data_IF_890615079547
#
_entry.id   IF_890615079547
#
_cell.length_a   1.000
_cell.length_b   1.000
_cell.length_c   1.000
_cell.angle_alpha   90.00
_cell.angle_beta   90.00
_cell.angle_gamma   90.00
#
_symmetry.space_group_name_H-M   'P 1'
#
loop_
_entity.id
_entity.type
_entity.pdbx_description
1 polymer ?
#
# COMPACT_ATOMS: atom_id res chain seq x y z
N UNK A 1 9.88 -30.48 1.42
CA UNK A 1 10.81 -29.46 2.27
C UNK A 1 10.23 -27.87 2.18
N UNK A 2 9.91 -27.19 2.85
CA UNK A 2 9.55 -25.75 2.80
C UNK A 2 10.12 -24.92 3.97
N UNK A 3 10.91 -24.09 3.47
CA UNK A 3 11.68 -23.35 4.71
C UNK A 3 10.73 -21.99 4.99
N UNK A 4 10.26 -22.24 6.26
CA UNK A 4 9.39 -21.67 6.79
C UNK A 4 10.00 -20.24 7.06
N UNK A 5 9.93 -18.97 6.34
CA UNK A 5 10.90 -17.69 7.08
C UNK A 5 9.05 -17.37 7.96
N UNK A 6 10.78 -16.81 9.17
CA UNK A 6 9.60 -16.50 10.19
C UNK A 6 9.98 -14.79 10.24
N UNK A 7 8.65 -13.98 10.24
CA UNK A 7 8.95 -11.91 10.65
C UNK A 7 8.73 -12.09 11.55
N UNK A 8 10.09 -11.34 12.35
CA UNK A 8 9.21 -10.69 13.92
C UNK A 8 9.86 -9.35 13.72
N UNK A 9 9.37 -8.63 14.77
CA UNK A 9 9.50 -6.78 14.90
C UNK A 9 10.55 -7.24 15.41
N UNK A 10 11.83 -6.18 14.73
CA UNK A 10 13.59 -6.05 15.25
C UNK A 10 13.30 -5.87 16.98
N UNK A 11 13.98 -6.68 17.67
CA UNK A 11 13.65 -6.32 18.97
C UNK A 11 15.42 -6.05 19.47
N UNK A 12 16.21 -5.85 18.89
CA UNK A 12 17.35 -4.94 18.99
C UNK A 12 19.11 -5.79 19.35
N UNK A 13 18.69 -6.86 19.34
CA UNK A 13 19.44 -8.32 19.54
C UNK A 13 20.13 -8.61 18.49
N UNK A 14 19.62 -8.37 17.23
CA UNK A 14 20.17 -9.12 16.06
C UNK A 14 21.60 -8.26 15.62
N UNK A 15 22.57 -8.87 16.06
CA UNK A 15 23.95 -8.70 15.97
C UNK A 15 24.45 -9.11 14.91
N UNK A 16 24.62 -8.30 14.03
CA UNK A 16 24.85 -8.75 12.50
C UNK A 16 25.76 -7.35 11.47
N UNK A 17 25.76 -6.37 11.91
CA UNK A 17 26.18 -5.13 11.64
C UNK A 17 26.81 -4.01 12.85
N UNK A 18 27.76 -3.95 13.23
CA UNK A 18 28.30 -3.06 13.50
C UNK A 18 28.78 -1.93 13.33
N UNK A 19 27.81 -1.59 11.93
CA UNK A 19 27.70 -0.40 11.17
C UNK A 19 26.30 -0.19 11.79
N UNK A 20 26.48 0.77 12.39
CA UNK A 20 24.80 2.20 12.98
C UNK A 20 23.96 2.11 11.90
N UNK A 21 23.29 1.50 11.44
CA UNK A 21 23.04 1.56 10.17
C UNK A 21 21.30 2.68 10.81
N UNK A 22 21.50 2.78 11.38
CA UNK A 22 20.56 4.24 11.71
C UNK A 22 21.83 5.43 11.17
N UNK A 23 22.89 5.54 12.03
CA UNK A 23 23.62 6.81 11.90
C UNK A 23 24.19 6.90 10.48
N UNK A 24 23.97 5.60 9.37
CA UNK A 24 24.44 6.26 7.92
C UNK A 24 23.49 6.20 7.37
N UNK A 25 22.04 5.56 7.45
CA UNK A 25 20.93 5.92 7.04
C UNK A 25 20.55 7.79 7.76
N UNK A 26 20.75 8.37 8.10
CA UNK A 26 20.96 9.83 8.98
C UNK A 26 21.72 10.63 8.65
N UNK A 27 22.74 9.80 8.46
CA UNK A 27 24.08 10.75 7.26
C UNK A 27 23.86 11.53 5.84
N UNK A 28 23.31 9.69 5.39
CA UNK A 28 23.08 9.88 3.81
C UNK A 28 21.90 10.76 3.63
N UNK A 29 20.57 10.91 4.23
CA UNK A 29 19.34 11.44 4.23
C UNK A 29 19.88 12.99 4.64
N UNK A 30 20.62 13.46 5.52
CA UNK A 30 20.95 14.69 6.01
C UNK A 30 21.70 15.35 4.55
N UNK A 31 22.83 14.58 4.21
CA UNK A 31 23.00 14.98 3.16
C UNK A 31 22.96 15.27 1.72
N UNK A 32 21.56 14.58 1.91
CA UNK A 32 20.63 14.53 0.81
C UNK A 32 19.50 15.47 0.86
N UNK A 33 19.10 15.96 2.05
CA UNK A 33 18.02 17.18 2.87
C UNK A 33 18.86 18.23 2.80
N UNK A 34 19.71 18.83 2.67
CA UNK A 34 21.10 19.96 2.88
C UNK A 34 20.90 21.00 1.59
N UNK A 35 20.45 20.55 0.44
CA UNK A 35 20.52 21.51 -0.67
C UNK A 35 18.70 21.79 -1.17
N UNK A 36 18.06 21.21 -0.25
CA UNK A 36 16.66 21.84 -0.24
C UNK A 36 15.91 20.87 -1.69
N UNK A 37 14.89 20.54 -1.20
CA UNK A 37 13.78 20.82 -1.87
C UNK A 37 12.82 19.60 -2.88
N UNK A 38 14.06 18.73 -2.95
CA UNK A 38 13.55 17.49 -3.98
C UNK A 38 12.60 16.48 -3.58
N UNK A 39 13.26 16.01 -2.22
CA UNK A 39 12.24 15.03 -1.56
C UNK A 39 10.65 15.54 -1.18
N UNK A 40 10.64 17.07 -1.06
CA UNK A 40 9.17 17.32 -0.60
C UNK A 40 8.83 17.20 -2.41
N UNK A 41 8.72 18.21 -3.41
CA UNK A 41 8.64 17.71 -4.32
C UNK A 41 8.34 16.54 -5.06
N UNK A 42 9.39 15.64 -4.90
CA UNK A 42 8.87 14.34 -5.35
C UNK A 42 7.48 13.42 -4.15
N UNK A 43 7.71 13.74 -3.04
CA UNK A 43 6.40 13.83 -2.08
C UNK A 43 5.35 14.37 -2.68
N UNK A 44 5.16 15.43 -3.17
CA UNK A 44 3.91 16.03 -4.27
C UNK A 44 3.67 15.17 -5.25
N UNK A 45 4.22 15.39 -5.88
CA UNK A 45 4.75 14.50 -6.78
C UNK A 45 3.81 13.36 -6.93
N UNK A 46 4.30 12.19 -6.20
CA UNK A 46 3.47 11.02 -6.09
C UNK A 46 2.28 10.88 -5.35
N UNK A 47 1.68 12.34 -4.59
CA UNK A 47 0.66 12.50 -3.79
C UNK A 47 -0.65 12.87 -4.49
N UNK A 48 0.08 14.14 -5.47
CA UNK A 48 -1.02 14.61 -6.32
C UNK A 48 -1.17 14.18 -8.17
N UNK A 49 -0.01 13.23 -8.25
CA UNK A 49 0.58 12.83 -9.40
C UNK A 49 1.35 13.91 -10.24
N UNK A 50 1.83 13.32 -11.77
CA UNK A 50 2.35 14.39 -12.46
C UNK A 50 1.80 14.52 -13.77
N UNK A 51 1.91 15.15 -14.46
CA UNK A 51 1.94 15.27 -16.29
C UNK A 51 3.24 14.58 -17.07
N UNK A 52 3.55 14.38 -18.18
CA UNK A 52 4.90 14.21 -18.88
C UNK A 52 4.74 15.34 -19.83
N UNK A 53 5.79 15.35 -20.04
CA UNK A 53 6.07 16.56 -21.32
C UNK A 53 4.92 16.36 -22.54
N UNK A 54 4.70 15.00 -22.86
CA UNK A 54 3.26 14.57 -24.09
C UNK A 54 2.52 14.97 -23.24
N UNK A 55 1.92 15.08 -22.42
CA UNK A 55 0.59 15.54 -21.44
C UNK A 55 -0.29 14.65 -20.98
N UNK A 56 0.64 13.47 -20.90
CA UNK A 56 0.28 12.36 -20.31
C UNK A 56 0.35 12.53 -18.50
N UNK A 57 -1.27 12.11 -18.11
CA UNK A 57 -1.54 12.09 -16.39
C UNK A 57 -1.12 11.10 -15.76
N UNK A 58 -0.17 11.06 -15.11
CA UNK A 58 0.22 10.10 -14.32
C UNK A 58 -1.00 10.07 -12.57
N UNK A 59 -1.70 9.42 -12.59
CA UNK A 59 -2.04 9.12 -11.57
C UNK A 59 -1.25 9.17 -9.99
N UNK A 60 -2.36 9.69 -9.01
CA UNK A 60 -1.34 10.33 -8.15
C UNK A 60 -1.85 8.86 -7.15
N UNK A 61 -0.98 8.97 -6.22
CA UNK A 61 -1.31 7.65 -4.92
C UNK A 61 -2.56 7.58 -4.54
N UNK A 62 -3.67 9.19 -4.78
CA UNK A 62 -4.32 9.44 -3.72
C UNK A 62 -5.76 9.13 -5.15
N UNK A 63 -5.43 9.00 -6.36
CA UNK A 63 -6.48 8.37 -6.91
C UNK A 63 -6.12 6.96 -7.44
N UNK A 64 -5.13 6.71 -7.37
CA UNK A 64 -5.10 4.95 -7.31
C UNK A 64 -6.05 4.57 -6.27
N UNK A 65 -5.71 4.71 -4.69
CA UNK A 65 -6.50 4.90 -3.63
C UNK A 65 -8.25 4.76 -3.58
N UNK A 66 -8.55 5.89 -4.69
CA UNK A 66 -9.87 6.03 -4.70
C UNK A 66 -10.57 5.38 -5.79
N UNK A 67 -9.62 4.53 -6.68
CA UNK A 67 -9.67 3.48 -7.69
C UNK A 67 -9.80 2.37 -6.84
N UNK A 68 -9.00 2.19 -6.05
CA UNK A 68 -9.30 0.87 -5.54
C UNK A 68 -10.55 0.84 -4.47
N UNK A 69 -10.91 2.19 -3.69
CA UNK A 69 -11.94 1.67 -2.91
C UNK A 69 -13.26 1.70 -3.94
N UNK A 70 -13.12 2.23 -5.16
CA UNK A 70 -14.36 2.13 -5.96
C UNK A 70 -14.45 0.50 -6.67
N UNK A 71 -13.72 0.39 -6.98
CA UNK A 71 -13.53 -1.18 -7.51
C UNK A 71 -14.37 -2.27 -6.23
N UNK A 72 -13.15 -1.88 -5.12
CA UNK A 72 -13.89 -2.72 -3.75
C UNK A 72 -15.57 -2.51 -3.77
N UNK A 73 -16.30 -1.45 -3.94
CA UNK A 73 -17.68 -1.08 -3.52
C UNK A 73 -18.43 -2.08 -4.96
N UNK A 74 -17.98 -1.87 -6.02
CA UNK A 74 -18.47 -2.79 -7.01
C UNK A 74 -18.78 -4.02 -6.80
N UNK A 75 -17.54 -4.32 -6.47
CA UNK A 75 -17.55 -6.23 -6.46
C UNK A 75 -18.41 -6.30 -5.09
N UNK A 76 -18.26 -5.49 -3.88
CA UNK A 76 -19.75 -5.98 -2.78
C UNK A 76 -20.57 -5.80 -3.45
N UNK A 77 -21.35 -4.67 -3.80
CA UNK A 77 -22.87 -4.51 -4.80
C UNK A 77 -22.64 -5.72 -5.56
N UNK A 78 -21.59 -6.30 -6.41
CA UNK A 78 -21.96 -7.05 -6.88
C UNK A 78 -22.27 -8.60 -6.17
N UNK A 79 -21.85 -8.83 -5.49
CA UNK A 79 -21.92 -9.96 -4.68
C UNK A 79 -23.41 -9.77 -4.06
N UNK A 80 -23.71 -8.79 -2.69
CA UNK A 80 -24.96 -8.63 -2.70
C UNK A 80 -26.10 -8.41 -3.72
N UNK A 81 -25.95 -8.07 -5.01
CA UNK A 81 -27.02 -8.22 -5.59
C UNK A 81 -27.22 -9.56 -6.48
N UNK A 82 -26.42 -10.57 -5.83
CA UNK A 82 -26.30 -11.79 -6.95
C UNK A 82 -26.94 -13.18 -6.19
N UNK A 83 -28.04 -12.71 -5.21
CA UNK A 83 -28.98 -14.17 -4.96
C UNK A 83 -28.65 -15.68 -3.99
N UNK A 84 -27.07 -15.12 -3.39
CA UNK A 84 -26.42 -16.13 -3.14
C UNK A 84 -26.69 -16.42 -1.65
N UNK A 85 -27.28 -15.16 -0.68
CA UNK A 85 -27.77 -15.13 0.54
C UNK A 85 -29.22 -15.61 0.40
N UNK A 86 -29.95 -15.62 -0.48
CA UNK A 86 -31.10 -16.20 -0.59
C UNK A 86 -31.77 -17.28 -0.98
N UNK A 87 -30.66 -18.12 -1.79
CA UNK A 87 -30.79 -19.40 -2.05
C UNK A 87 -30.59 -19.87 -0.85
N UNK A 88 -29.02 -19.73 -0.01
CA UNK A 88 -28.78 -20.51 0.97
C UNK A 88 -29.96 -20.27 2.35
N UNK A 89 -30.48 -19.32 2.85
CA UNK A 89 -31.39 -19.05 3.57
C UNK A 89 -32.51 -19.65 3.11
N UNK A 90 -33.17 -20.05 1.70
CA UNK A 90 -34.38 -21.05 1.28
C UNK A 90 -33.85 -22.12 1.51
N UNK A 91 -32.78 -22.72 1.16
CA UNK A 91 -32.20 -23.99 1.57
C UNK A 91 -32.04 -24.51 3.28
N UNK A 92 -31.64 -23.53 4.28
CA UNK A 92 -31.89 -23.30 5.70
C UNK A 92 -32.91 -23.45 6.30
N UNK A 93 -34.03 -22.95 5.69
CA UNK A 93 -35.48 -22.68 5.70
C UNK A 93 -36.33 -24.06 5.76
N UNK A 94 -35.99 -24.80 4.81
CA UNK A 94 -36.65 -26.29 4.42
C UNK A 94 -35.93 -27.39 5.76
N UNK A 95 -35.11 -27.37 6.08
CA UNK A 95 -34.08 -27.62 6.74
C UNK A 95 -35.09 -27.74 8.69
N UNK A 96 -35.69 -26.92 9.16
CA UNK A 96 -36.38 -26.39 9.79
C UNK A 96 -37.79 -26.95 9.89
#
# INVERSE_FOLDING_TARGET
MATRFTYSRWDGTQRGFDLDADLLFDQLTDELLYHGDVNAALRRMMQDGMRDADGNRFEGLRDLMERLRRERQERLDRTDLGGVYDEISRELDDIV
#
